data_IF_907395103047
#
_entry.id   IF_907395103047
#
_cell.length_a   1.000
_cell.length_b   1.000
_cell.length_c   1.000
_cell.angle_alpha   90.00
_cell.angle_beta   90.00
_cell.angle_gamma   90.00
#
_symmetry.space_group_name_H-M   'P 1'
#
loop_
_entity.id
_entity.type
_entity.pdbx_description
1 polymer ?
#
# COMPACT_ATOMS: atom_id res chain seq x y z
N UNK A 1 13.22 -4.42 -5.85
CA UNK A 1 14.35 -4.49 -4.96
C UNK A 1 14.89 -3.38 -3.41
N UNK A 2 14.08 -2.56 -3.65
CA UNK A 2 14.22 -1.29 -2.27
C UNK A 2 14.71 -2.15 -1.00
N UNK A 3 13.28 -2.60 -0.44
CA UNK A 3 13.43 -3.53 0.60
C UNK A 3 14.38 -4.60 0.73
N UNK A 4 15.07 -5.02 -0.60
CA UNK A 4 16.18 -6.48 -0.58
C UNK A 4 17.21 -5.80 0.06
N UNK A 5 17.58 -4.10 -0.55
CA UNK A 5 18.41 -3.39 -0.20
C UNK A 5 18.94 -2.79 1.30
N UNK A 6 17.60 -2.60 1.70
CA UNK A 6 17.39 -2.31 3.17
C UNK A 6 17.98 -3.06 4.00
N UNK A 7 17.27 -4.31 3.48
CA UNK A 7 17.22 -5.54 4.54
C UNK A 7 18.90 -6.14 4.44
N UNK A 8 19.70 -6.07 3.38
CA UNK A 8 21.31 -6.44 3.25
C UNK A 8 21.75 -5.25 4.04
N UNK A 9 21.32 -4.26 4.13
CA UNK A 9 22.21 -2.89 4.85
C UNK A 9 21.49 -3.22 6.11
N UNK A 10 20.03 -3.54 6.55
CA UNK A 10 19.83 -4.28 8.15
C UNK A 10 20.48 -5.74 8.45
N UNK A 11 20.56 -6.53 7.73
CA UNK A 11 21.15 -7.84 8.20
C UNK A 11 23.05 -7.50 8.31
N UNK A 12 23.38 -6.62 7.20
CA UNK A 12 25.05 -6.14 7.44
C UNK A 12 24.85 -5.60 9.11
N UNK A 13 24.03 -4.54 9.25
CA UNK A 13 23.80 -3.85 10.50
C UNK A 13 23.59 -4.56 11.72
N UNK A 14 22.84 -5.90 11.22
CA UNK A 14 22.63 -6.73 12.58
C UNK A 14 23.98 -7.71 12.85
N UNK A 15 24.56 -8.22 12.14
CA UNK A 15 25.90 -9.14 11.75
C UNK A 15 27.17 -7.87 11.94
N UNK A 16 27.19 -6.93 11.61
CA UNK A 16 27.87 -6.03 12.17
C UNK A 16 27.76 -5.91 14.00
N UNK A 17 26.97 -5.60 14.26
CA UNK A 17 26.23 -5.19 15.28
C UNK A 17 26.52 -6.38 16.82
N UNK A 18 26.39 -7.73 15.86
CA UNK A 18 26.18 -8.89 16.64
C UNK A 18 27.51 -8.91 17.12
N UNK A 19 28.66 -8.92 15.78
CA UNK A 19 30.12 -9.03 16.26
C UNK A 19 30.67 -8.04 17.11
N UNK A 20 30.01 -6.44 16.50
CA UNK A 20 30.74 -5.67 18.01
C UNK A 20 30.44 -5.83 19.16
N UNK A 21 29.32 -6.50 19.51
CA UNK A 21 28.49 -7.08 20.80
C UNK A 21 29.42 -8.05 21.19
N UNK A 22 29.64 -9.25 20.41
CA UNK A 22 30.29 -10.31 20.73
C UNK A 22 31.40 -9.85 21.26
N UNK A 23 32.62 -8.71 20.04
CA UNK A 23 33.76 -8.53 20.49
C UNK A 23 34.14 -7.56 21.66
N UNK A 24 32.84 -6.88 22.26
CA UNK A 24 32.74 -6.22 23.46
C UNK A 24 32.57 -6.97 25.05
N UNK A 25 32.24 -8.21 24.73
CA UNK A 25 32.01 -8.85 25.90
C UNK A 25 33.32 -9.04 26.71
N UNK A 26 34.67 -9.25 26.51
CA UNK A 26 35.64 -9.29 26.62
C UNK A 26 35.79 -8.21 27.75
N UNK A 27 36.05 -6.86 26.76
CA UNK A 27 36.02 -5.78 27.74
C UNK A 27 34.86 -5.40 29.27
N UNK A 28 33.87 -5.71 28.59
CA UNK A 28 32.62 -5.58 29.61
C UNK A 28 32.81 -6.75 30.70
N UNK A 29 33.62 -7.79 30.68
CA UNK A 29 34.46 -8.68 31.53
C UNK A 29 35.53 -7.89 32.44
N UNK A 30 36.44 -7.34 31.59
CA UNK A 30 37.45 -6.53 32.04
C UNK A 30 37.09 -5.17 33.03
N UNK A 31 36.00 -4.75 32.58
CA UNK A 31 35.60 -3.59 33.20
C UNK A 31 34.88 -3.54 34.66
N UNK A 32 34.39 -5.13 34.59
CA UNK A 32 33.26 -5.76 35.76
C UNK A 32 34.45 -6.50 37.01
N UNK A 33 35.38 -7.18 36.33
CA UNK A 33 35.96 -8.59 37.14
C UNK A 33 37.57 -8.00 37.31
N UNK A 34 37.96 -7.08 37.12
CA UNK A 34 39.90 -6.68 36.85
C UNK A 34 40.44 -7.84 36.48
N UNK A 35 40.10 -8.90 35.58
CA UNK A 35 40.64 -9.62 34.66
C UNK A 35 41.83 -9.22 33.81
N UNK A 36 42.86 -9.47 34.01
CA UNK A 36 44.07 -8.83 32.98
C UNK A 36 43.52 -9.19 31.65
N UNK A 37 43.60 -7.99 30.88
CA UNK A 37 43.75 -7.55 29.52
C UNK A 37 44.80 -8.75 28.48
N UNK A 38 44.41 -9.58 27.81
CA UNK A 38 45.52 -10.57 27.12
C UNK A 38 46.04 -9.87 26.40
N UNK A 39 46.97 -8.66 26.32
CA UNK A 39 47.76 -7.83 25.23
C UNK A 39 48.05 -8.04 23.68
N UNK A 40 48.39 -9.40 23.37
CA UNK A 40 48.11 -9.87 22.56
C UNK A 40 46.88 -9.77 21.22
N UNK A 41 45.63 -10.16 22.21
CA UNK A 41 44.12 -9.99 20.98
C UNK A 41 43.82 -8.19 21.76
N UNK A 42 44.45 -7.54 22.04
CA UNK A 42 44.03 -6.17 21.76
C UNK A 42 43.97 -5.91 20.19
N UNK A 43 44.80 -6.13 19.30
CA UNK A 43 45.24 -5.94 18.43
C UNK A 43 44.35 -6.36 17.50
N UNK A 44 44.16 -7.86 17.59
CA UNK A 44 43.11 -8.43 17.02
C UNK A 44 41.34 -7.92 16.77
N UNK A 45 41.26 -7.29 18.11
CA UNK A 45 40.02 -6.31 17.92
C UNK A 45 39.55 -5.04 17.39
N UNK A 46 40.48 -4.42 17.63
CA UNK A 46 40.84 -3.02 17.28
C UNK A 46 40.81 -3.50 15.24
N UNK A 47 41.56 -4.47 15.04
CA UNK A 47 41.03 -4.52 13.34
C UNK A 47 39.71 -5.20 13.46
N UNK A 48 39.67 -6.18 14.22
CA UNK A 48 38.21 -6.30 13.93
C UNK A 48 36.83 -5.48 13.83
N UNK A 49 36.84 -4.17 14.20
CA UNK A 49 36.75 -3.16 14.68
C UNK A 49 36.59 -1.98 13.65
N UNK A 50 37.88 -2.01 13.03
CA UNK A 50 38.20 -0.64 11.95
C UNK A 50 37.78 -1.55 10.73
N UNK A 51 37.70 -2.90 10.35
CA UNK A 51 37.61 -3.91 9.34
C UNK A 51 35.77 -3.90 9.88
N UNK A 52 35.20 -3.90 10.36
CA UNK A 52 33.57 -3.69 9.72
C UNK A 52 33.25 -2.47 9.67
N UNK A 53 33.92 -1.95 10.40
CA UNK A 53 33.18 -0.24 10.02
C UNK A 53 33.29 0.21 8.60
N UNK A 54 34.67 -0.07 7.99
CA UNK A 54 34.89 0.05 6.36
C UNK A 54 33.90 -1.00 5.50
N UNK A 55 33.45 -2.10 6.56
CA UNK A 55 32.75 -2.96 5.47
C UNK A 55 31.52 -2.09 5.34
N UNK A 56 31.21 -1.42 6.80
CA UNK A 56 29.85 -0.92 6.74
C UNK A 56 29.93 0.04 6.00
N UNK A 57 30.90 1.08 6.23
CA UNK A 57 30.66 2.42 5.22
C UNK A 57 30.77 2.15 3.53
N UNK A 58 31.20 1.19 2.92
CA UNK A 58 31.24 0.44 1.63
C UNK A 58 30.17 -0.05 1.45
N UNK A 59 29.42 -0.83 2.59
CA UNK A 59 27.93 -1.45 1.98
C UNK A 59 26.59 0.17 1.87
N UNK A 60 27.08 1.00 3.12
CA UNK A 60 26.20 1.86 2.97
C UNK A 60 26.77 2.86 1.69
N UNK A 61 27.52 3.02 1.05
CA UNK A 61 28.01 3.87 0.01
C UNK A 61 27.31 3.15 -1.49
N UNK A 62 27.59 1.92 -1.35
CA UNK A 62 27.15 1.28 -2.43
C UNK A 62 25.87 1.18 -2.31
N UNK A 63 24.94 0.75 -1.53
CA UNK A 63 23.80 0.57 -1.58
C UNK A 63 23.22 2.28 -1.72
N UNK A 64 23.44 3.46 -1.41
CA UNK A 64 23.19 4.57 -1.78
C UNK A 64 23.60 5.01 -3.38
N UNK A 65 25.04 4.63 -3.89
CA UNK A 65 24.94 4.33 -4.97
C UNK A 65 23.84 3.29 -6.21
N UNK A 66 23.83 2.56 -5.77
CA UNK A 66 22.64 1.76 -6.47
C UNK A 66 21.00 2.21 -6.40
N UNK A 67 21.08 2.98 -5.27
CA UNK A 67 19.45 3.34 -5.20
C UNK A 67 19.43 5.06 -6.13
N UNK A 68 20.75 5.48 -6.28
CA UNK A 68 20.78 6.59 -7.15
C UNK A 68 20.52 6.18 -8.74
N UNK A 69 21.23 4.73 -9.12
CA UNK A 69 21.17 4.32 -10.17
C UNK A 69 19.51 3.64 -10.90
N UNK A 70 18.93 3.40 -9.39
CA UNK A 70 18.06 2.58 -10.33
C UNK A 70 16.46 3.80 -9.59
N UNK A 71 16.70 4.65 -9.54
CA UNK A 71 16.09 6.06 -9.82
C UNK A 71 15.80 6.32 -11.10
N UNK A 72 17.37 6.30 -11.81
CA UNK A 72 16.96 7.05 -13.26
C UNK A 72 16.96 5.79 -13.83
N UNK A 73 17.19 4.55 -13.77
CA UNK A 73 16.44 3.57 -14.45
C UNK A 73 15.10 3.32 -13.98
N UNK A 74 14.60 3.28 -12.90
CA UNK A 74 13.35 3.08 -12.90
C UNK A 74 12.57 4.28 -13.69
N UNK A 75 12.91 6.06 -13.62
CA UNK A 75 12.43 6.97 -14.56
C UNK A 75 12.32 6.34 -16.02
N UNK A 76 13.12 6.19 -16.34
CA UNK A 76 13.43 5.56 -17.98
C UNK A 76 12.14 4.61 -18.22
N UNK A 77 12.08 3.59 -17.43
CA UNK A 77 11.06 2.13 -17.42
C UNK A 77 10.14 3.02 -17.46
N UNK A 78 9.82 4.18 -16.53
CA UNK A 78 8.34 4.90 -15.81
C UNK A 78 7.80 5.43 -17.57
N UNK A 79 8.56 5.92 -17.48
CA UNK A 79 8.48 6.61 -19.36
C UNK A 79 8.02 6.03 -20.13
N UNK A 80 8.83 4.66 -20.72
CA UNK A 80 8.45 3.63 -21.32
C UNK A 80 7.30 2.68 -21.44
N UNK A 81 6.96 2.63 -19.73
CA UNK A 81 5.84 1.95 -19.32
C UNK A 81 4.53 2.81 -20.03
N UNK A 82 4.59 4.17 -19.19
CA UNK A 82 3.58 5.34 -19.48
C UNK A 82 2.62 5.64 -20.93
N UNK A 83 4.18 5.23 -22.08
CA UNK A 83 4.15 5.22 -23.47
C UNK A 83 3.55 3.72 -24.10
N UNK A 84 3.84 2.82 -23.03
CA UNK A 84 3.21 1.19 -23.53
C UNK A 84 2.15 1.01 -23.33
N UNK A 85 1.41 1.73 -22.14
CA UNK A 85 0.49 1.35 -21.65
C UNK A 85 -0.99 2.77 -22.05
N UNK A 86 -0.02 3.76 -22.77
CA UNK A 86 -0.75 4.49 -24.17
C UNK A 86 -1.38 3.61 -25.52
N UNK A 87 -0.08 2.73 -25.95
CA UNK A 87 -0.51 1.93 -26.95
C UNK A 87 -1.16 0.39 -27.00
N UNK A 88 -2.15 0.93 -25.94
CA UNK A 88 -3.36 -0.46 -25.52
C UNK A 88 -2.29 -1.98 -25.28
N UNK A 89 -1.14 -2.14 -24.48
CA UNK A 89 -0.22 -3.27 -24.15
C UNK A 89 -0.53 -3.11 -22.29
N UNK A 90 -0.93 -4.48 -22.23
CA UNK A 90 -1.68 -4.93 -21.18
C UNK A 90 0.23 -4.87 -19.94
N UNK A 91 -0.36 -3.90 -19.03
CA UNK A 91 0.69 -3.37 -17.98
C UNK A 91 0.56 -5.02 -17.15
N UNK A 92 1.87 -5.46 -17.11
CA UNK A 92 2.11 -6.44 -16.13
C UNK A 92 2.97 -5.90 -14.68
N UNK A 93 2.43 -6.32 -13.67
CA UNK A 93 3.68 -5.93 -12.46
C UNK A 93 4.20 -7.44 -12.30
N UNK A 94 5.09 -7.89 -11.94
CA UNK A 94 5.71 -9.19 -11.14
C UNK A 94 6.26 -9.33 -9.66
N UNK A 95 5.69 -10.17 -8.99
CA UNK A 95 6.14 -9.85 -7.61
C UNK A 95 7.59 -9.90 -7.32
N UNK A 96 7.64 -9.55 -6.45
CA UNK A 96 9.11 -8.98 -5.93
C UNK A 96 9.23 -10.03 -4.49
N UNK A 97 10.68 -10.91 -5.12
CA UNK A 97 11.19 -11.96 -3.75
C UNK A 97 11.90 -11.74 -2.98
N UNK A 98 11.89 -10.36 -2.94
CA UNK A 98 12.25 -9.55 -1.68
C UNK A 98 11.90 -10.26 -0.63
N UNK A 99 10.96 -10.05 -0.18
CA UNK A 99 10.11 -10.64 1.22
C UNK A 99 10.48 -11.59 1.67
N UNK A 100 10.29 -12.52 0.83
CA UNK A 100 10.95 -14.23 1.66
C UNK A 100 12.63 -14.45 1.84
N UNK A 101 12.75 -13.23 1.33
CA UNK A 101 14.44 -13.36 1.60
C UNK A 101 14.43 -12.92 2.92
N UNK A 102 13.50 -12.01 3.48
CA UNK A 102 13.37 -11.90 4.76
C UNK A 102 13.45 -12.32 6.12
N UNK A 103 12.76 -13.18 5.35
CA UNK A 103 12.04 -14.55 6.24
C UNK A 103 12.98 -15.50 6.90
N UNK A 104 14.25 -15.60 5.64
CA UNK A 104 15.02 -16.12 5.84
C UNK A 104 16.45 -16.37 7.28
N UNK A 105 16.23 -15.05 7.73
CA UNK A 105 17.21 -14.69 9.04
C UNK A 105 16.57 -14.86 10.03
N UNK A 106 14.95 -14.46 10.18
CA UNK A 106 13.87 -14.34 11.34
C UNK A 106 14.33 -15.73 11.39
N UNK A 107 14.11 -16.97 10.46
CA UNK A 107 13.52 -18.35 10.72
C UNK A 107 15.12 -18.44 11.39
N UNK A 108 15.86 -18.59 11.00
CA UNK A 108 17.69 -19.08 11.31
C UNK A 108 17.28 -17.97 12.56
N UNK A 109 17.47 -17.02 13.55
CA UNK A 109 17.46 -16.36 14.84
C UNK A 109 16.65 -17.18 15.56
N UNK A 110 15.13 -17.65 15.19
CA UNK A 110 14.67 -18.25 16.30
C UNK A 110 14.51 -19.94 16.34
N UNK A 111 14.80 -20.49 15.57
CA UNK A 111 15.39 -21.63 14.98
C UNK A 111 16.70 -21.51 16.05
N UNK A 112 17.78 -20.69 16.01
CA UNK A 112 18.82 -20.79 16.81
C UNK A 112 18.78 -20.60 18.24
N UNK A 113 18.06 -19.33 18.68
CA UNK A 113 17.60 -19.40 19.99
C UNK A 113 16.42 -20.76 20.55
N UNK A 114 15.85 -21.10 19.71
CA UNK A 114 15.18 -22.49 20.68
C UNK A 114 15.93 -23.07 20.88
N UNK A 115 17.19 -23.78 19.89
CA UNK A 115 18.55 -24.84 19.86
C UNK A 115 19.09 -24.50 21.00
N UNK A 116 19.26 -23.21 21.45
CA UNK A 116 20.45 -22.47 22.84
C UNK A 116 19.47 -22.41 24.14
N UNK A 117 18.23 -22.72 24.11
CA UNK A 117 17.10 -22.63 25.49
C UNK A 117 16.78 -23.97 26.09
N UNK A 118 16.99 -24.72 24.96
CA UNK A 118 17.20 -26.30 24.86
C UNK A 118 18.53 -26.68 25.65
N UNK A 119 19.46 -26.41 25.17
CA UNK A 119 21.00 -26.25 26.04
C UNK A 119 21.24 -25.88 27.34
N UNK A 120 20.46 -24.84 27.64
CA UNK A 120 19.94 -23.96 28.89
C UNK A 120 18.85 -24.71 29.58
N UNK A 121 18.40 -26.19 29.52
CA UNK A 121 17.18 -26.49 30.29
C UNK A 121 16.00 -25.61 30.38
N UNK A 122 15.73 -24.46 29.49
CA UNK A 122 14.42 -23.84 29.80
C UNK A 122 13.55 -24.28 28.41
N UNK A 123 13.16 -25.18 28.78
CA UNK A 123 12.05 -26.18 28.29
C UNK A 123 10.91 -25.39 27.54
N UNK A 124 9.96 -24.38 28.18
CA UNK A 124 9.13 -23.30 27.84
C UNK A 124 8.95 -22.50 26.81
N UNK A 125 10.51 -21.73 26.67
CA UNK A 125 11.35 -20.66 26.13
C UNK A 125 11.56 -21.30 24.81
N UNK A 126 12.29 -22.63 24.71
CA UNK A 126 12.48 -23.76 23.67
C UNK A 126 11.16 -23.87 22.74
N UNK A 127 9.89 -24.23 23.79
CA UNK A 127 8.75 -24.74 22.85
C UNK A 127 8.42 -23.35 22.08
N UNK A 128 8.11 -22.50 22.95
CA UNK A 128 7.61 -20.80 22.30
C UNK A 128 7.99 -20.51 20.96
N UNK A 129 9.90 -20.35 20.92
CA UNK A 129 10.27 -20.42 20.06
C UNK A 129 9.75 -20.73 18.42
N UNK A 130 10.30 -22.31 18.82
CA UNK A 130 10.23 -23.44 18.01
C UNK A 130 8.68 -23.24 17.20
N UNK A 131 7.57 -23.15 18.06
CA UNK A 131 5.99 -22.86 17.43
C UNK A 131 6.17 -21.65 16.60
N UNK A 132 6.50 -20.55 16.96
CA UNK A 132 7.13 -19.11 16.48
C UNK A 132 7.79 -19.25 15.54
N UNK A 133 8.84 -20.34 14.97
CA UNK A 133 9.62 -20.75 13.92
C UNK A 133 8.41 -21.08 12.38
N UNK A 134 7.40 -22.33 13.06
CA UNK A 134 6.66 -23.01 12.39
C UNK A 134 5.53 -22.05 11.94
N UNK A 135 5.37 -21.07 12.93
CA UNK A 135 4.06 -19.90 12.12
C UNK A 135 4.92 -19.31 11.05
N UNK A 136 5.88 -18.75 11.26
CA UNK A 136 6.51 -18.11 10.02
C UNK A 136 6.93 -18.60 9.07
N UNK A 137 7.11 -20.14 9.04
CA UNK A 137 7.67 -21.15 7.87
C UNK A 137 6.11 -21.18 7.52
N UNK A 138 5.22 -21.19 8.41
CA UNK A 138 3.78 -21.68 7.73
C UNK A 138 3.44 -20.17 6.68
N UNK A 139 3.85 -18.99 7.14
CA UNK A 139 3.38 -18.31 6.73
C UNK A 139 4.32 -17.77 5.32
N UNK A 140 5.31 -17.87 5.46
CA UNK A 140 6.52 -17.87 4.65
C UNK A 140 6.20 -18.84 3.07
N UNK A 141 5.48 -19.61 3.65
CA UNK A 141 5.31 -20.69 2.60
C UNK A 141 3.79 -20.30 1.55
N UNK A 142 2.82 -19.91 2.63
CA UNK A 142 2.31 -19.49 2.11
C UNK A 142 2.30 -18.20 1.02
N UNK A 143 3.11 -17.18 1.29
CA UNK A 143 3.84 -15.94 0.47
C UNK A 143 4.33 -16.46 -0.66
N UNK A 144 4.96 -17.46 -0.43
CA UNK A 144 5.84 -18.25 -1.21
C UNK A 144 5.28 -18.89 -2.59
N UNK A 145 4.08 -19.46 -2.33
CA UNK A 145 3.43 -19.81 -3.06
C UNK A 145 2.22 -18.89 -4.12
N UNK A 146 1.75 -18.15 -3.48
CA UNK A 146 1.59 -16.63 -4.45
C UNK A 146 2.80 -16.08 -5.12
N UNK A 147 3.78 -15.53 -4.91
CA UNK A 147 5.29 -15.55 -5.30
C UNK A 147 5.73 -16.45 -6.77
N UNK A 148 5.31 -18.40 -6.20
CA UNK A 148 5.72 -18.82 -7.45
C UNK A 148 4.82 -19.24 -8.59
N UNK A 149 3.40 -18.79 -8.19
CA UNK A 149 2.16 -18.92 -9.40
C UNK A 149 2.91 -18.21 -10.45
N UNK A 150 2.55 -19.38 -11.63
CA UNK A 150 2.87 -19.14 -12.83
C UNK A 150 1.81 -17.40 -13.36
N UNK A 151 2.42 -16.79 -13.70
CA UNK A 151 1.95 -15.52 -13.61
C UNK A 151 2.32 -14.24 -13.29
N UNK A 152 1.53 -13.12 -14.21
CA UNK A 152 2.22 -11.50 -13.45
C UNK A 152 1.33 -11.79 -11.82
N UNK A 153 2.16 -11.19 -11.21
CA UNK A 153 0.91 -11.01 -9.70
C UNK A 153 -0.71 -9.76 -9.63
N UNK A 154 -0.02 -8.69 -10.78
CA UNK A 154 -1.20 -7.70 -11.17
C UNK A 154 -0.90 -7.52 -12.42
N UNK A 155 -1.71 -8.26 -13.37
CA UNK A 155 -2.02 -7.60 -14.85
C UNK A 155 -2.96 -6.58 -15.01
N UNK A 156 -3.07 -5.25 -15.58
CA UNK A 156 -3.94 -4.73 -16.43
C UNK A 156 -4.29 -4.34 -17.60
N UNK A 157 -5.77 -4.62 -18.34
CA UNK A 157 -5.55 -4.77 -19.79
C UNK A 157 -6.65 -4.13 -20.22
N UNK A 158 -7.51 -3.90 -21.24
CA UNK A 158 -8.51 -3.58 -21.88
C UNK A 158 -9.44 -3.98 -21.16
N UNK A 159 -9.71 -5.32 -20.54
CA UNK A 159 -10.58 -6.47 -20.17
C UNK A 159 -10.57 -5.68 -18.29
N UNK A 160 -9.71 -5.42 -17.73
CA UNK A 160 -9.77 -5.66 -16.60
C UNK A 160 -8.63 -5.33 -15.74
N UNK A 161 -8.55 -6.02 -14.58
CA UNK A 161 -7.13 -6.00 -13.42
C UNK A 161 -7.71 -7.27 -13.35
N UNK A 162 -6.23 -8.49 -13.64
CA UNK A 162 -6.20 -9.43 -12.76
C UNK A 162 -5.66 -9.74 -11.71
N UNK A 163 -5.72 -10.17 -10.96
CA UNK A 163 -5.00 -9.66 -9.19
C UNK A 163 -4.43 -11.10 -8.86
N UNK A 164 -3.48 -11.65 -8.66
CA UNK A 164 -3.60 -13.21 -7.96
C UNK A 164 -4.34 -13.14 -6.23
N UNK A 165 -4.54 -12.24 -5.65
CA UNK A 165 -5.59 -13.03 -4.59
C UNK A 165 -6.92 -12.80 -5.13
N UNK A 166 -7.34 -11.91 -5.92
CA UNK A 166 -8.92 -11.38 -6.23
C UNK A 166 -9.76 -12.06 -6.95
N UNK A 167 -8.59 -12.41 -8.26
CA UNK A 167 -8.58 -13.11 -9.57
C UNK A 167 -9.15 -11.97 -10.36
N UNK A 168 -9.82 -11.73 -11.68
CA UNK A 168 -9.96 -10.76 -12.69
C UNK A 168 -11.34 -10.14 -12.05
N UNK A 169 -11.04 -9.38 -12.00
CA UNK A 169 -11.82 -7.43 -11.54
C UNK A 169 -12.33 -6.93 -12.88
N UNK A 170 -13.12 -6.89 -13.62
CA UNK A 170 -13.67 -5.72 -15.08
C UNK A 170 -13.64 -4.54 -14.71
N UNK A 171 -13.44 -3.99 -15.55
CA UNK A 171 -13.02 -2.41 -15.17
C UNK A 171 -14.50 -1.94 -14.89
N UNK A 172 -15.57 -2.53 -15.57
CA UNK A 172 -16.97 -2.05 -15.45
C UNK A 172 -17.51 -1.71 -14.20
N UNK A 173 -16.71 -2.75 -13.32
CA UNK A 173 -17.42 -3.45 -11.93
C UNK A 173 -16.48 -1.95 -10.98
N UNK A 174 -15.49 -1.88 -11.52
CA UNK A 174 -14.62 -0.64 -10.93
C UNK A 174 -15.33 0.90 -11.53
N UNK A 175 -15.63 1.17 -9.67
CA UNK A 175 -16.52 3.29 -9.55
C UNK A 175 -15.47 3.79 -9.57
N UNK A 176 -14.16 3.43 -8.45
CA UNK A 176 -12.85 4.45 -8.44
C UNK A 176 -11.63 3.66 -7.90
N UNK A 177 -10.76 4.35 -8.27
CA UNK A 177 -9.27 4.25 -8.08
C UNK A 177 -8.91 5.49 -7.07
N UNK A 178 -8.28 4.51 -6.11
CA UNK A 178 -6.65 5.65 -5.01
C UNK A 178 -5.72 4.62 -4.63
N UNK A 179 -4.67 5.73 -4.96
CA UNK A 179 -3.65 5.47 -4.13
C UNK A 179 -3.50 5.67 -2.83
N UNK A 180 -3.35 5.23 -2.07
CA UNK A 180 -3.15 5.38 -0.59
C UNK A 180 -1.96 5.10 -0.16
N UNK A 181 -1.14 6.36 0.61
CA UNK A 181 0.41 5.88 0.68
C UNK A 181 0.16 6.11 2.71
N UNK A 182 0.73 5.68 3.36
CA UNK A 182 1.05 5.47 4.78
C UNK A 182 2.28 5.29 4.91
N UNK A 183 2.98 6.72 5.23
CA UNK A 183 4.06 6.70 5.95
C UNK A 183 4.37 6.08 7.57
N UNK A 184 5.36 5.18 7.57
CA UNK A 184 5.85 4.42 9.14
C UNK A 184 6.58 5.14 9.29
N UNK A 185 7.46 4.87 10.88
CA UNK A 185 8.78 5.10 10.91
C UNK A 185 9.91 4.35 10.01
N UNK A 186 9.14 3.55 9.33
CA UNK A 186 10.15 2.34 9.38
C UNK A 186 9.90 2.37 7.55
N UNK A 187 9.38 3.00 6.98
CA UNK A 187 8.99 3.28 5.29
C UNK A 187 7.76 3.73 4.95
N UNK A 188 7.47 3.76 3.77
CA UNK A 188 6.33 4.12 3.70
C UNK A 188 5.58 2.97 2.49
N UNK A 189 4.92 2.87 3.10
CA UNK A 189 3.49 1.73 2.25
C UNK A 189 2.74 2.09 1.48
N UNK A 190 2.26 1.73 0.14
CA UNK A 190 1.18 2.12 -1.04
C UNK A 190 0.40 0.66 -0.89
N UNK A 191 -0.64 1.25 -1.01
CA UNK A 191 -1.88 0.25 -1.09
C UNK A 191 -2.80 0.96 -2.55
N UNK A 192 -3.08 0.48 -3.45
CA UNK A 192 -3.74 0.50 -4.23
C UNK A 192 -5.53 0.43 -3.85
N UNK A 193 -6.47 0.85 -3.59
CA UNK A 193 -7.87 1.13 -3.11
C UNK A 193 -8.40 0.76 -4.58
N UNK A 194 -9.17 0.15 -4.51
CA UNK A 194 -10.10 -0.48 -5.74
C UNK A 194 -11.74 -0.13 -4.86
N UNK A 195 -12.46 0.82 -5.72
CA UNK A 195 -13.96 0.92 -5.33
C UNK A 195 -14.19 -0.17 -6.71
N UNK A 196 -15.04 -1.36 -5.80
CA UNK A 196 -15.59 -2.13 -6.82
C UNK A 196 -16.96 -3.05 -6.63
N UNK A 197 -17.91 -2.75 -7.68
CA UNK A 197 -19.27 -2.97 -7.25
C UNK A 197 -19.47 -4.68 -6.46
N UNK A 198 -20.10 -5.11 -5.41
CA UNK A 198 -20.22 -6.34 -4.93
C UNK A 198 -18.84 -6.61 -4.98
N UNK A 199 -18.08 -5.89 -3.95
CA UNK A 199 -16.67 -6.52 -3.64
C UNK A 199 -16.28 -8.14 -3.13
N UNK A 200 -17.63 -8.07 -2.54
CA UNK A 200 -17.87 -9.52 -1.72
C UNK A 200 -17.37 -10.86 -2.75
N UNK A 201 -17.83 -10.58 -3.85
CA UNK A 201 -17.63 -11.70 -4.56
C UNK A 201 -15.72 -11.90 -5.16
N UNK A 202 -15.43 -11.46 -4.98
CA UNK A 202 -13.87 -11.33 -5.50
C UNK A 202 -13.23 -11.51 -3.89
N UNK A 203 -13.70 -11.13 -2.63
CA UNK A 203 -13.12 -11.13 -1.36
C UNK A 203 -13.66 -12.89 -1.21
N UNK A 204 -14.31 -13.81 -2.06
CA UNK A 204 -14.09 -14.87 -1.94
C UNK A 204 -13.47 -16.18 -2.15
N UNK A 205 -12.88 -15.75 -3.24
CA UNK A 205 -11.71 -16.36 -3.67
C UNK A 205 -10.42 -15.73 -3.12
N UNK A 206 -10.26 -14.64 -2.04
CA UNK A 206 -8.68 -14.11 -1.08
C UNK A 206 -8.85 -15.35 -0.23
N UNK A 207 -7.45 -15.38 0.17
CA UNK A 207 -6.89 -16.12 1.47
C UNK A 207 -7.96 -16.24 2.94
N UNK A 208 -8.05 -16.92 3.64
CA UNK A 208 -8.74 -16.94 4.95
C UNK A 208 -8.17 -15.20 6.07
N UNK A 209 -6.56 -14.79 6.01
CA UNK A 209 -6.51 -14.14 5.97
C UNK A 209 -6.85 -12.30 6.22
N UNK A 210 -6.56 -11.95 4.70
CA UNK A 210 -7.11 -10.85 3.77
C UNK A 210 -8.67 -10.99 3.82
N UNK A 211 -9.58 -12.22 3.45
CA UNK A 211 -11.07 -12.27 3.92
C UNK A 211 -11.78 -11.75 5.61
N UNK A 212 -11.04 -12.55 6.07
CA UNK A 212 -10.89 -12.24 7.77
C UNK A 212 -11.26 -10.56 7.92
N UNK A 213 -9.76 -9.72 7.98
CA UNK A 213 -9.58 -8.84 8.11
C UNK A 213 -10.39 -7.65 7.25
N UNK A 214 -10.78 -7.70 6.23
CA UNK A 214 -11.41 -7.16 5.35
C UNK A 214 -12.84 -7.61 4.77
N UNK A 215 -13.50 -8.91 4.92
CA UNK A 215 -14.72 -9.05 4.85
C UNK A 215 -15.76 -8.54 6.10
N UNK A 216 -15.28 -7.84 7.23
CA UNK A 216 -16.01 -7.06 8.22
C UNK A 216 -16.25 -6.05 7.65
N UNK A 217 -16.14 -5.19 6.64
CA UNK A 217 -15.88 -3.98 6.29
C UNK A 217 -17.38 -3.83 5.15
N UNK A 218 -17.61 -4.62 4.74
CA UNK A 218 -18.09 -5.44 3.47
C UNK A 218 -19.53 -5.11 3.90
N UNK A 219 -20.68 -4.07 3.09
CA UNK A 219 -21.85 -4.00 3.51
C UNK A 219 -22.63 -4.71 2.49
N UNK A 220 -22.68 -5.86 2.58
CA UNK A 220 -23.83 -6.62 1.90
C UNK A 220 -23.36 -7.26 0.33
N UNK A 221 -24.43 -7.70 -0.33
CA UNK A 221 -24.00 -8.50 -1.79
C UNK A 221 -23.63 -7.19 -2.50
N UNK A 222 -24.04 -6.41 -3.37
CA UNK A 222 -24.62 -5.25 -4.10
C UNK A 222 -23.71 -3.68 -3.70
N UNK A 223 -23.13 -3.91 -2.49
CA UNK A 223 -22.74 -2.73 -2.16
C UNK A 223 -21.07 -2.39 -2.51
N UNK A 224 -20.64 -1.65 -2.31
CA UNK A 224 -19.71 -0.92 -3.56
C UNK A 224 -18.47 -0.97 -2.19
N UNK A 225 -17.21 -2.19 -2.53
CA UNK A 225 -16.58 -2.12 -1.55
C UNK A 225 -15.15 -2.08 -1.83
N UNK A 226 -14.25 -1.55 -0.55
CA UNK A 226 -12.70 -1.19 -1.33
C UNK A 226 -12.12 -2.57 -1.23
N UNK A 227 -11.56 -2.92 -2.53
CA UNK A 227 -10.85 -3.50 -2.67
C UNK A 227 -9.19 -2.95 -2.10
N UNK A 228 -8.22 -3.16 -1.52
CA UNK A 228 -7.10 -3.30 -0.93
C UNK A 228 -5.77 -4.03 -1.64
N UNK A 229 -5.02 -3.37 -2.81
CA UNK A 229 -4.36 -4.33 -3.60
C UNK A 229 -2.87 -3.73 -3.14
N UNK A 230 -2.13 -4.65 -1.79
CA UNK A 230 -0.74 -4.37 -1.56
C UNK A 230 0.15 -3.90 -2.43
N UNK A 231 0.86 -2.85 -2.91
CA UNK A 231 1.41 -2.70 -3.92
C UNK A 231 2.69 -2.98 -3.34
N UNK A 232 3.32 -2.78 -1.96
CA UNK A 232 4.73 -2.88 -2.00
C UNK A 232 5.34 -4.87 -2.14
N UNK A 233 4.60 -5.56 -2.88
CA UNK A 233 4.72 -7.03 -2.99
C UNK A 233 5.14 -6.78 -4.32
N UNK A 234 4.97 -5.69 -5.22
CA UNK A 234 5.36 -5.58 -7.07
C UNK A 234 6.87 -4.74 -6.90
N UNK A 235 6.97 -5.08 -8.16
CA UNK A 235 8.00 -4.60 -8.57
C UNK A 235 8.27 -3.12 -8.86
N UNK A 236 7.51 -2.99 -9.36
CA UNK A 236 6.80 -1.86 -10.16
C UNK A 236 6.59 -0.39 -9.28
N UNK A 237 6.77 0.75 -9.62
CA UNK A 237 6.50 1.66 -9.23
C UNK A 237 5.08 2.00 -8.96
N UNK A 238 4.77 2.49 -7.06
CA UNK A 238 3.55 2.02 -7.48
C UNK A 238 2.86 3.35 -7.67
N UNK A 239 3.27 4.54 -7.87
CA UNK A 239 2.10 5.68 -8.65
C UNK A 239 2.23 5.49 -10.11
N UNK A 240 2.91 4.88 -10.98
CA UNK A 240 2.73 4.42 -12.46
C UNK A 240 1.62 2.88 -12.45
N UNK A 241 1.65 2.16 -11.44
CA UNK A 241 0.82 1.47 -11.06
C UNK A 241 -0.77 1.69 -10.92
N UNK A 242 -0.67 3.22 -10.22
CA UNK A 242 -1.72 3.95 -10.11
C UNK A 242 -2.42 4.53 -11.49
N UNK A 243 -1.05 5.33 -11.73
CA UNK A 243 -1.73 6.13 -13.30
C UNK A 243 -2.25 4.92 -14.32
N UNK A 244 -1.54 3.96 -14.52
CA UNK A 244 -1.70 3.24 -15.62
C UNK A 244 -3.38 2.38 -15.27
N UNK A 245 -3.48 2.09 -14.16
CA UNK A 245 -4.90 1.86 -13.58
C UNK A 245 -5.88 2.82 -14.15
N UNK A 246 -5.42 3.79 -13.90
CA UNK A 246 -6.43 5.11 -14.25
C UNK A 246 -7.05 5.58 -15.64
N UNK A 247 -5.91 5.33 -16.15
CA UNK A 247 -5.68 5.76 -17.58
C UNK A 247 -6.12 4.70 -18.82
N UNK A 248 -6.52 2.99 -18.35
CA UNK A 248 -6.88 2.24 -18.55
C UNK A 248 -8.27 1.93 -18.29
N UNK A 249 -8.93 2.53 -17.18
CA UNK A 249 -10.05 2.50 -16.77
C UNK A 249 -11.04 3.75 -16.99
N UNK A 250 -10.36 5.16 -17.92
CA UNK A 250 -10.73 6.29 -18.23
C UNK A 250 -11.30 5.63 -19.58
N UNK A 251 -10.81 4.82 -20.01
CA UNK A 251 -11.35 4.52 -21.37
C UNK A 251 -12.62 3.76 -21.40
N UNK A 252 -12.43 2.85 -20.46
CA UNK A 252 -13.93 2.39 -20.83
C UNK A 252 -15.37 3.08 -20.57
N UNK A 253 -16.18 3.47 -20.76
CA UNK A 253 -17.20 3.77 -20.78
C UNK A 253 -18.41 3.71 -19.81
N UNK A 254 -17.67 3.28 -18.49
CA UNK A 254 -18.44 2.53 -17.44
C UNK A 254 -18.40 3.80 -16.29
N UNK A 255 -19.51 4.18 -15.24
CA UNK A 255 -19.71 5.16 -14.45
C UNK A 255 -18.44 5.05 -13.24
N UNK A 256 -17.45 6.19 -13.45
CA UNK A 256 -16.27 6.49 -12.83
C UNK A 256 -16.47 7.68 -11.86
N UNK A 257 -16.04 7.52 -10.47
CA UNK A 257 -15.73 8.92 -9.54
C UNK A 257 -14.29 8.96 -9.72
N UNK A 258 -13.94 9.92 -10.40
CA UNK A 258 -12.42 10.41 -10.03
C UNK A 258 -11.39 10.51 -8.84
N UNK A 259 -12.50 11.20 -8.02
CA UNK A 259 -12.04 11.17 -6.56
C UNK A 259 -12.62 10.54 -5.25
N UNK A 260 -13.11 9.13 -5.82
CA UNK A 260 -13.03 8.12 -4.73
C UNK A 260 -12.14 7.98 -3.87
N UNK A 261 -12.77 7.35 -2.75
CA UNK A 261 -12.24 7.12 -1.85
C UNK A 261 -12.68 5.98 -0.97
N UNK A 262 -12.13 5.45 -0.27
CA UNK A 262 -12.23 3.84 0.86
C UNK A 262 -13.82 4.66 1.64
N UNK A 263 -13.59 5.30 2.08
CA UNK A 263 -14.82 5.50 2.90
C UNK A 263 -16.26 6.69 2.22
N UNK A 264 -15.95 6.71 1.36
CA UNK A 264 -17.48 7.33 0.58
C UNK A 264 -18.30 5.77 0.53
N UNK A 265 -19.50 6.20 1.37
CA UNK A 265 -20.67 5.31 1.81
C UNK A 265 -21.18 5.25 -0.04
N UNK A 266 -22.50 3.95 0.12
CA UNK A 266 -22.81 3.74 -1.26
C UNK A 266 -24.00 5.26 -1.86
N UNK A 267 -24.33 5.88 -0.98
CA UNK A 267 -25.35 7.00 -1.28
C UNK A 267 -24.04 7.63 -1.90
N UNK A 268 -22.97 8.26 -0.87
CA UNK A 268 -22.52 9.11 -1.36
C UNK A 268 -21.45 8.92 -3.36
N UNK A 269 -21.82 7.82 -3.25
CA UNK A 269 -21.16 7.30 -4.56
C UNK A 269 -22.29 7.58 -5.56
N UNK A 270 -23.54 7.52 -5.44
CA UNK A 270 -24.82 7.38 -5.94
C UNK A 270 -24.69 9.05 -6.01
N UNK A 271 -24.93 9.70 -5.25
CA UNK A 271 -24.70 11.44 -5.67
C UNK A 271 -23.50 11.60 -6.57
N UNK A 272 -22.18 11.14 -6.33
CA UNK A 272 -21.40 11.85 -7.26
C UNK A 272 -21.61 11.02 -8.62
N UNK A 273 -22.08 10.29 -8.87
CA UNK A 273 -22.45 9.45 -10.10
C UNK A 273 -23.74 10.01 -11.12
N UNK A 274 -24.83 10.78 -9.92
CA UNK A 274 -25.86 11.31 -10.61
C UNK A 274 -25.50 13.04 -11.18
N UNK A 275 -24.46 13.61 -10.18
CA UNK A 275 -23.67 15.02 -10.67
C UNK A 275 -22.86 15.01 -11.86
N UNK A 276 -22.00 13.78 -12.21
CA UNK A 276 -21.17 13.59 -13.36
C UNK A 276 -21.96 13.08 -14.66
N UNK A 277 -23.38 12.55 -14.61
CA UNK A 277 -23.98 11.97 -15.10
C UNK A 277 -24.84 13.56 -15.71
N UNK A 278 -25.31 14.65 -15.34
CA UNK A 278 -25.57 16.11 -15.07
C UNK A 278 -24.65 16.46 -16.11
N UNK A 279 -23.82 17.01 -15.21
CA UNK A 279 -22.28 17.27 -16.17
C UNK A 279 -22.09 17.10 -17.48
N UNK A 280 -22.16 15.77 -17.66
CA UNK A 280 -21.85 15.32 -18.93
C UNK A 280 -23.61 15.26 -20.11
N UNK A 281 -24.15 15.68 -19.43
CA UNK A 281 -25.73 15.83 -20.40
C UNK A 281 -25.46 17.26 -20.80
N UNK A 282 -25.15 17.97 -20.06
CA UNK A 282 -24.78 19.79 -20.09
C UNK A 282 -23.75 19.81 -21.15
N UNK A 283 -22.71 19.57 -20.84
CA UNK A 283 -21.28 19.44 -21.63
C UNK A 283 -21.85 19.00 -23.25
N UNK A 284 -22.83 17.79 -23.21
CA UNK A 284 -23.44 17.74 -24.62
C UNK A 284 -24.26 18.44 -25.00
N UNK A 285 -25.31 18.99 -24.49
CA UNK A 285 -26.26 20.04 -24.96
C UNK A 285 -25.50 21.27 -25.40
N UNK A 286 -24.41 21.72 -24.81
CA UNK A 286 -23.55 22.90 -25.24
C UNK A 286 -22.53 23.05 -26.24
N UNK A 287 -22.65 21.68 -26.64
CA UNK A 287 -21.43 20.94 -27.69
C UNK A 287 -22.33 21.00 -28.95
N UNK A 288 -23.75 20.55 -28.41
CA UNK A 288 -24.72 20.55 -29.92
C UNK A 288 -25.30 22.43 -29.99
N UNK A 289 -25.18 22.60 -29.10
CA UNK A 289 -25.60 24.68 -29.52
C UNK A 289 -24.40 24.99 -30.34
N UNK A 290 -22.90 24.69 -29.66
CA UNK A 290 -22.19 25.36 -30.62
C UNK A 290 -21.76 24.77 -32.06
N UNK A 291 -22.22 23.47 -32.14
CA UNK A 291 -22.14 22.60 -33.49
C UNK A 291 -23.42 23.09 -34.43
N UNK A 292 -24.42 23.75 -33.85
CA UNK A 292 -25.41 24.20 -34.46
C UNK A 292 -25.13 25.14 -35.86
N UNK A 293 -25.10 25.28 -36.93
CA UNK A 293 -25.26 25.95 -38.10
C UNK A 293 -25.87 27.12 -37.81
N UNK A 294 -25.63 28.45 -38.11
CA UNK A 294 -25.72 29.75 -38.05
C UNK A 294 -26.60 30.14 -39.18
N UNK A 295 -26.54 29.45 -40.31
CA UNK A 295 -27.89 29.51 -41.41
C UNK A 295 -29.13 28.75 -41.53
N UNK A 296 -29.45 27.81 -40.05
CA UNK A 296 -30.15 26.72 -39.87
C UNK A 296 -31.59 28.42 -40.08
N UNK A 297 -32.13 28.09 -40.76
CA UNK A 297 -33.39 29.77 -40.81
C UNK A 297 -34.00 30.05 -39.23
N UNK A 298 -34.38 31.39 -39.31
CA UNK A 298 -34.64 32.07 -38.03
C UNK A 298 -36.12 31.34 -37.43
N UNK A 299 -36.90 30.58 -37.49
CA UNK A 299 -37.51 29.65 -36.90
C UNK A 299 -37.14 28.76 -36.43
N UNK A 300 -36.49 27.85 -36.95
CA UNK A 300 -35.73 26.69 -36.20
C UNK A 300 -35.04 26.85 -34.96
N UNK A 301 -33.75 28.46 -35.62
CA UNK A 301 -33.05 28.75 -34.48
C UNK A 301 -33.59 29.19 -33.28
N UNK A 302 -35.22 30.05 -33.34
CA UNK A 302 -35.48 30.58 -31.87
C UNK A 302 -36.29 29.08 -31.54
N UNK A 303 -36.99 27.90 -32.13
CA UNK A 303 -37.09 27.21 -31.30
C UNK A 303 -36.23 26.25 -30.37
N UNK A 304 -35.21 25.83 -31.36
CA UNK A 304 -33.91 25.33 -31.03
C UNK A 304 -33.21 26.18 -29.43
N UNK A 305 -33.11 27.54 -29.59
CA UNK A 305 -32.86 28.22 -28.12
C UNK A 305 -33.69 28.66 -27.37
N UNK A 306 -35.30 28.33 -27.76
CA UNK A 306 -36.55 28.21 -26.65
C UNK A 306 -36.04 26.63 -25.62
N UNK A 307 -36.02 25.73 -26.21
CA UNK A 307 -35.76 24.22 -26.10
C UNK A 307 -34.36 24.29 -25.54
N UNK A 308 -33.49 24.72 -26.03
CA UNK A 308 -32.56 25.14 -25.44
C UNK A 308 -32.35 25.53 -23.41
N UNK A 309 -32.99 27.14 -23.36
CA UNK A 309 -33.52 27.71 -22.50
C UNK A 309 -34.16 26.58 -21.34
N UNK A 310 -35.32 25.97 -22.15
CA UNK A 310 -35.85 25.51 -21.30
C UNK A 310 -35.24 23.97 -20.87
N UNK A 311 -34.63 23.42 -21.27
CA UNK A 311 -33.42 22.54 -21.04
C UNK A 311 -32.39 22.90 -19.74
N UNK A 312 -31.91 24.12 -20.02
CA UNK A 312 -31.11 24.85 -19.18
C UNK A 312 -31.64 25.02 -17.40
N UNK A 313 -32.73 25.52 -17.81
CA UNK A 313 -33.35 25.52 -16.34
C UNK A 313 -34.00 24.77 -15.61
N UNK A 314 -34.22 23.63 -16.48
CA UNK A 314 -34.74 22.26 -15.84
C UNK A 314 -33.05 21.79 -15.60
N UNK A 315 -32.32 21.79 -16.18
CA UNK A 315 -30.88 21.47 -14.99
C UNK A 315 -30.26 22.46 -13.87
N UNK A 316 -30.52 23.71 -14.06
CA UNK A 316 -30.24 24.21 -13.12
C UNK A 316 -31.55 24.24 -12.10
N UNK A 317 -32.66 23.61 -11.95
CA UNK A 317 -33.75 22.91 -11.13
C UNK A 317 -32.89 21.37 -10.21
N UNK A 318 -32.44 20.63 -11.30
CA UNK A 318 -32.06 19.68 -10.74
C UNK A 318 -30.84 19.85 -10.18
N UNK A 319 -30.16 20.50 -9.95
CA UNK A 319 -28.89 20.95 -9.74
C UNK A 319 -29.28 21.12 -8.43
N UNK A 320 -30.42 22.49 -8.45
CA UNK A 320 -30.54 23.15 -6.85
C UNK A 320 -30.85 21.78 -6.12
N UNK A 321 -31.71 21.10 -6.30
CA UNK A 321 -32.19 20.02 -6.24
C UNK A 321 -31.36 18.88 -4.93
N UNK A 322 -30.40 18.72 -5.86
CA UNK A 322 -28.85 17.70 -5.19
C UNK A 322 -27.96 18.89 -4.31
N UNK A 323 -28.19 19.91 -5.07
CA UNK A 323 -26.81 20.93 -3.54
C UNK A 323 -27.26 20.52 -2.14
N UNK A 324 -28.22 20.15 -1.41
CA UNK A 324 -28.19 19.99 -0.51
C UNK A 324 -27.68 18.49 -0.33
N UNK A 325 -27.96 17.50 -1.21
CA UNK A 325 -27.56 16.15 -0.94
C UNK A 325 -26.55 16.11 -0.90
N UNK A 326 -25.25 16.87 -1.81
CA UNK A 326 -23.96 17.13 -1.76
C UNK A 326 -23.56 17.55 -0.54
N UNK A 327 -24.18 18.93 0.30
CA UNK A 327 -23.26 19.78 1.22
C UNK A 327 -23.49 18.64 2.03
N UNK A 328 -24.26 17.87 2.46
CA UNK A 328 -24.39 16.84 3.49
C UNK A 328 -23.33 15.79 3.55
N UNK A 329 -23.33 15.09 1.98
CA UNK A 329 -22.19 14.00 1.89
C UNK A 329 -20.94 14.93 2.06
N UNK A 330 -20.24 16.24 2.34
CA UNK A 330 -19.48 16.89 2.06
C UNK A 330 -19.19 17.00 3.06
N UNK A 331 -20.25 17.41 4.13
CA UNK A 331 -19.68 17.63 5.57
C UNK A 331 -19.74 16.04 6.83
N UNK A 332 -20.47 15.52 5.98
CA UNK A 332 -20.29 13.80 6.97
C UNK A 332 -18.59 13.65 6.86
N UNK A 333 -17.97 14.03 5.01
CA UNK A 333 -16.54 13.37 4.84
C UNK A 333 -15.90 14.42 5.88
N UNK A 334 -16.00 15.94 6.39
CA UNK A 334 -15.03 16.66 6.44
C UNK A 334 -15.21 15.91 8.40
N UNK A 335 -16.49 15.76 8.94
CA UNK A 335 -16.86 15.52 10.53
C UNK A 335 -16.45 13.83 10.54
N UNK A 336 -16.25 13.13 9.50
CA UNK A 336 -15.11 11.68 9.82
C UNK A 336 -13.74 12.07 9.71
N UNK A 337 -13.24 12.96 8.74
CA UNK A 337 -11.78 13.37 8.77
C UNK A 337 -11.27 13.80 10.44
N UNK A 338 -12.35 15.07 10.86
CA UNK A 338 -12.18 15.17 11.75
C UNK A 338 -11.71 14.22 13.23
N UNK A 339 -12.56 13.63 13.30
CA UNK A 339 -12.99 12.07 14.42
C UNK A 339 -11.69 11.10 14.17
N UNK A 340 -10.95 11.06 12.79
CA UNK A 340 -10.01 10.56 12.45
C UNK A 340 -8.80 10.82 13.09
N UNK A 341 -8.52 12.39 12.99
CA UNK A 341 -7.16 13.39 13.13
C UNK A 341 -7.70 13.50 15.07
N UNK A 342 -8.86 13.17 15.44
CA UNK A 342 -8.60 12.89 17.37
C UNK A 342 -8.51 11.59 17.58
N UNK A 343 -8.82 11.31 16.85
CA UNK A 343 -8.54 9.13 17.07
C UNK A 343 -7.00 8.81 16.92
N UNK A 344 -6.53 9.66 15.86
CA UNK A 344 -5.04 9.30 15.79
C UNK A 344 -4.01 10.30 16.90
N UNK A 345 -4.79 11.46 17.36
CA UNK A 345 -3.94 12.09 18.47
C UNK A 345 -3.96 11.08 19.55
N UNK A 346 -5.37 10.49 19.68
CA UNK A 346 -5.13 9.72 20.87
C UNK A 346 -4.43 8.53 20.88
N UNK A 347 -4.61 7.84 20.01
CA UNK A 347 -3.19 6.62 19.78
C UNK A 347 -1.88 6.79 19.67
N UNK A 348 -1.38 7.93 19.25
CA UNK A 348 -0.16 8.72 19.57
C UNK A 348 0.20 8.12 21.10
N UNK A 349 -1.06 8.87 21.95
CA UNK A 349 -0.31 9.05 23.42
C UNK A 349 -0.41 7.72 24.11
N UNK A 350 -1.37 6.92 23.07
CA UNK A 350 -1.55 4.89 24.28
C UNK A 350 -0.11 4.55 24.23
N UNK A 351 0.82 4.19 23.64
CA UNK A 351 2.06 4.06 24.26
C UNK A 351 3.12 4.70 25.72
N UNK A 352 2.64 5.88 25.32
CA UNK A 352 3.10 6.86 26.95
C UNK A 352 2.58 6.36 27.76
N UNK A 353 1.15 6.05 27.54
CA UNK A 353 0.06 6.05 28.63
C UNK A 353 0.71 4.61 29.09
N UNK A 354 1.02 3.62 28.58
CA UNK A 354 1.54 2.22 28.55
C UNK A 354 2.05 2.07 29.21
N UNK A 355 3.16 2.98 28.53
CA UNK A 355 4.66 3.23 29.16
C UNK A 355 4.81 3.59 30.84
N UNK A 356 4.08 4.81 31.05
CA UNK A 356 3.81 5.56 32.00
C UNK A 356 3.08 4.52 33.33
N UNK A 357 2.18 4.02 33.25
CA UNK A 357 1.39 2.95 33.88
C UNK A 357 2.11 1.81 34.12
N UNK A 358 2.72 0.99 33.51
CA UNK A 358 4.31 0.48 33.55
C UNK A 358 5.54 0.88 34.61
N UNK A 359 5.81 1.61 34.57
CA UNK A 359 6.88 2.90 34.95
C UNK A 359 5.73 2.57 36.46
N UNK A 360 4.83 2.88 36.83
CA UNK A 360 4.49 3.46 38.08
C UNK A 360 4.24 2.04 38.71
N UNK A 361 4.03 1.15 38.25
CA UNK A 361 3.47 -0.49 38.50
C UNK A 361 5.25 -1.10 38.91
N UNK A 362 5.77 -0.46 38.51
CA UNK A 362 7.82 -0.85 38.59
C UNK A 362 7.90 -0.34 40.03
N UNK A 363 7.90 0.82 40.11
CA UNK A 363 7.78 1.91 41.31
C UNK A 363 7.01 1.35 42.54
N UNK A 364 6.02 0.70 42.69
CA UNK A 364 5.22 0.52 43.65
C UNK A 364 5.49 -1.27 44.11
N UNK A 365 6.53 -1.52 43.68
CA UNK A 365 6.91 -2.72 44.12
C UNK A 365 8.24 -2.73 44.93
#
# INVERSE_FOLDING_TARGET
>A
MWVLGKFALLVVMAISGLLLLVGSLPWLSYLLHDAPLPSRRIGALWAGTLGSALVLGIAIWSYRRLERQRQRVLERRRQAHLQATRHDRAFRARGRLALPLLLIPIVALFGFGSRAAVATGHWGVAALLLATTLLVLWLAWQLLWQLLRPGPLLCMDATGIDHALYGPIPWRDVIGIQLQSTQTRYGQSHVLMLGVRGAARYLRNAPLLPRWLHGRKLRGPEAVGALPIPLGLLAEDPELVHQSARTLRERVGAPFVPYWHPRMDDKDIDVALRMQAMNHELERMTERMRSAPADSGTEQAIEFEAEANQHIQRHLAQHDALMPELNAVLERQRQRFQHDARRLRLLRWLPLVVLAAWLLSRLLR
#
